data_IF_875987821397
#
_entry.id   IF_875987821397
#
_cell.length_a   1.000
_cell.length_b   1.000
_cell.length_c   1.000
_cell.angle_alpha   90.00
_cell.angle_beta   90.00
_cell.angle_gamma   90.00
#
_symmetry.space_group_name_H-M   'P 1'
#
loop_
_entity.id
_entity.type
_entity.pdbx_description
1 polymer ?
#
# COMPACT_ATOMS: atom_id res chain seq x y z
N UNK A 1 -26.58 -10.36 13.70
CA UNK A 1 -25.41 -10.25 14.73
C UNK A 1 -23.53 -9.85 13.80
N UNK A 2 -23.34 -8.53 13.72
CA UNK A 2 -22.40 -8.21 13.78
C UNK A 2 -22.55 -6.46 14.61
N UNK A 3 -21.76 -6.57 15.62
CA UNK A 3 -21.91 -5.67 16.81
C UNK A 3 -20.63 -4.71 16.24
N UNK A 4 -21.01 -3.32 15.80
CA UNK A 4 -20.34 -2.10 15.66
C UNK A 4 -19.86 -1.44 16.89
N UNK A 5 -19.21 -1.31 17.55
CA UNK A 5 -18.57 -0.47 18.49
C UNK A 5 -19.04 0.49 19.44
N UNK A 6 -18.62 -0.50 20.44
CA UNK A 6 -19.17 0.15 21.79
C UNK A 6 -17.55 1.24 22.11
N UNK A 7 -17.89 2.53 21.01
CA UNK A 7 -17.23 3.64 21.34
C UNK A 7 -17.71 4.70 22.29
N UNK A 8 -17.67 5.16 23.59
CA UNK A 8 -18.23 5.92 24.33
C UNK A 8 -17.61 7.64 23.53
N UNK A 9 -17.42 8.45 23.32
CA UNK A 9 -16.38 9.32 22.53
C UNK A 9 -16.43 10.11 23.79
N UNK A 10 -15.55 10.42 24.67
CA UNK A 10 -15.17 11.21 25.82
C UNK A 10 -15.33 12.34 25.22
N UNK A 11 -16.39 13.25 25.73
CA UNK A 11 -16.92 14.72 25.57
C UNK A 11 -16.03 15.76 26.05
N UNK A 12 -14.33 16.25 25.46
CA UNK A 12 -14.07 17.43 25.66
C UNK A 12 -14.66 18.70 25.52
N UNK A 13 -15.38 19.26 26.13
CA UNK A 13 -16.22 20.68 26.26
C UNK A 13 -14.85 21.62 25.47
N UNK A 14 -14.76 21.84 24.81
CA UNK A 14 -13.83 23.20 24.29
C UNK A 14 -13.38 23.42 22.49
N UNK A 15 -13.19 21.95 22.55
CA UNK A 15 -12.22 22.16 21.34
C UNK A 15 -13.32 22.10 20.11
N UNK A 16 -13.65 22.67 18.86
CA UNK A 16 -14.16 22.60 17.69
C UNK A 16 -14.25 21.04 17.30
N UNK A 17 -13.00 20.58 17.05
CA UNK A 17 -12.37 19.48 16.74
C UNK A 17 -11.92 18.42 17.37
N UNK A 18 -13.31 18.00 18.15
CA UNK A 18 -13.03 16.56 18.85
C UNK A 18 -12.78 15.11 17.50
N UNK A 19 -12.86 13.88 18.55
CA UNK A 19 -12.85 13.01 18.33
C UNK A 19 -13.85 11.89 17.24
N UNK A 20 -15.25 12.78 17.61
CA UNK A 20 -16.68 13.05 17.18
C UNK A 20 -16.77 13.29 15.98
N UNK A 21 -16.47 14.57 15.75
CA UNK A 21 -16.18 15.38 14.57
C UNK A 21 -15.59 14.59 13.58
N UNK A 22 -14.17 14.56 14.02
CA UNK A 22 -13.23 13.40 13.01
C UNK A 22 -14.21 12.19 12.62
N UNK A 23 -14.52 11.82 13.32
CA UNK A 23 -15.14 10.47 12.92
C UNK A 23 -16.21 10.80 11.77
N UNK A 24 -17.45 11.75 12.48
CA UNK A 24 -18.21 12.41 11.63
C UNK A 24 -17.89 12.84 10.23
N UNK A 25 -16.91 13.61 10.17
CA UNK A 25 -16.28 14.16 8.73
C UNK A 25 -15.98 13.23 7.61
N UNK A 26 -15.39 12.04 8.63
CA UNK A 26 -14.87 10.89 7.57
C UNK A 26 -15.61 9.71 7.27
N UNK A 27 -17.06 9.46 8.11
CA UNK A 27 -18.11 8.93 7.64
C UNK A 27 -18.93 9.66 6.64
N UNK A 28 -19.22 11.12 6.85
CA UNK A 28 -19.64 11.70 5.35
C UNK A 28 -19.15 11.64 4.18
N UNK A 29 -17.40 11.77 4.70
CA UNK A 29 -16.53 12.10 3.01
C UNK A 29 -17.01 10.01 2.30
N UNK A 30 -17.13 9.09 3.36
CA UNK A 30 -17.31 8.02 3.00
C UNK A 30 -18.64 7.54 2.03
N UNK A 31 -19.71 8.61 2.47
CA UNK A 31 -21.11 8.73 2.04
C UNK A 31 -21.21 9.47 0.56
N UNK A 32 -20.20 10.87 0.74
CA UNK A 32 -20.74 11.65 0.05
C UNK A 32 -19.39 10.85 -1.02
N UNK A 33 -18.84 9.85 -0.85
CA UNK A 33 -17.91 9.21 -2.16
C UNK A 33 -18.45 7.93 -2.60
N UNK A 34 -19.58 7.24 -2.27
CA UNK A 34 -20.51 6.27 -2.30
C UNK A 34 -19.56 4.96 -2.05
N UNK A 35 -18.96 4.86 -0.40
CA UNK A 35 -18.40 3.76 -0.37
C UNK A 35 -19.44 3.39 0.71
N UNK A 36 -20.09 4.08 1.26
CA UNK A 36 -21.36 3.77 1.68
C UNK A 36 -22.75 3.78 1.15
N UNK A 37 -23.26 3.28 1.10
CA UNK A 37 -24.62 3.12 0.22
C UNK A 37 -26.26 3.53 1.04
N UNK A 38 -26.18 3.15 2.37
CA UNK A 38 -27.17 3.05 3.00
C UNK A 38 -27.27 3.85 4.35
N UNK A 39 -26.61 5.05 4.33
CA UNK A 39 -26.26 5.81 5.70
C UNK A 39 -26.93 7.18 5.03
N UNK A 40 -27.83 7.01 6.32
CA UNK A 40 -28.57 8.11 6.75
C UNK A 40 -28.22 9.21 7.87
N UNK A 41 -27.57 10.50 7.48
CA UNK A 41 -26.86 11.45 8.09
C UNK A 41 -27.59 12.19 9.10
N UNK A 42 -29.20 12.18 8.72
CA UNK A 42 -30.21 12.91 9.82
C UNK A 42 -30.33 11.89 11.09
N UNK A 43 -29.88 10.62 10.81
CA UNK A 43 -30.14 9.81 12.43
C UNK A 43 -28.76 9.36 12.94
N UNK A 44 -27.33 9.95 12.03
CA UNK A 44 -26.29 10.13 13.08
C UNK A 44 -26.06 10.96 13.67
N UNK A 45 -26.89 10.98 14.77
CA UNK A 45 -26.75 11.88 15.50
C UNK A 45 -25.78 11.17 17.10
N UNK A 46 -25.66 11.75 18.21
CA UNK A 46 -24.85 11.86 19.57
C UNK A 46 -25.68 10.59 20.16
N UNK A 47 -24.65 9.36 20.14
CA UNK A 47 -25.86 8.56 20.83
C UNK A 47 -26.92 7.07 20.12
N UNK A 48 -26.68 7.44 18.48
CA UNK A 48 -27.62 6.46 17.72
C UNK A 48 -26.23 5.31 17.17
N UNK A 49 -26.95 4.02 17.05
CA UNK A 49 -26.28 2.99 16.45
C UNK A 49 -26.71 3.11 15.01
N UNK A 50 -26.34 2.94 13.93
CA UNK A 50 -26.57 2.44 12.84
C UNK A 50 -26.22 1.75 12.24
N UNK A 51 -26.92 0.88 11.23
CA UNK A 51 -25.90 0.08 9.84
C UNK A 51 -25.68 0.93 8.64
N UNK A 52 -25.03 0.48 8.14
CA UNK A 52 -24.98 0.63 6.71
C UNK A 52 -24.57 -0.12 5.61
N UNK A 53 -25.37 -0.18 4.65
CA UNK A 53 -24.64 -0.97 4.03
C UNK A 53 -23.18 -0.35 2.87
N UNK A 54 -22.15 -1.21 3.09
CA UNK A 54 -20.92 -0.99 2.06
C UNK A 54 -21.05 -1.28 0.94
N UNK A 55 -20.10 -0.01 -0.15
CA UNK A 55 -20.04 -0.53 -1.55
C UNK A 55 -19.10 -1.59 -1.55
N UNK A 56 -19.54 -2.98 -2.02
CA UNK A 56 -18.05 -3.60 -1.99
C UNK A 56 -17.65 -3.32 -3.50
N UNK A 57 -18.20 -2.50 -4.47
CA UNK A 57 -17.76 -2.21 -5.37
C UNK A 57 -16.59 -1.30 -5.73
N UNK A 58 -17.00 -0.31 -4.52
CA UNK A 58 -16.08 0.32 -4.57
C UNK A 58 -14.75 0.21 -3.06
N UNK A 59 -15.15 -0.74 -1.99
CA UNK A 59 -14.22 -1.21 -1.37
C UNK A 59 -13.14 -2.51 -2.00
N UNK A 60 -13.60 -2.74 -3.07
CA UNK A 60 -13.01 -3.90 -4.03
C UNK A 60 -12.75 -3.09 -5.42
N UNK A 61 -12.12 -2.19 -5.66
CA UNK A 61 -11.89 -1.46 -6.65
C UNK A 61 -11.13 -2.32 -7.80
N UNK A 62 -11.56 -1.78 -9.28
CA UNK A 62 -11.38 -2.20 -10.37
C UNK A 62 -9.93 -1.98 -10.43
N UNK A 63 -8.91 -1.14 -9.80
CA UNK A 63 -7.58 -0.38 -10.24
C UNK A 63 -6.93 -1.15 -9.04
N UNK A 64 -5.54 -1.02 -9.25
CA UNK A 64 -4.68 -0.78 -8.31
C UNK A 64 -4.89 -0.83 -6.53
N UNK A 65 -5.36 -1.65 -5.77
CA UNK A 65 -5.11 -1.50 -4.62
C UNK A 65 -4.33 -2.41 -3.64
N UNK A 66 -4.40 -1.73 -2.50
CA UNK A 66 -3.12 -2.51 -0.78
C UNK A 66 -4.24 -2.77 0.03
N UNK A 67 -4.32 -3.86 0.73
CA UNK A 67 -3.98 -4.19 2.03
C UNK A 67 -3.58 -4.23 2.61
N UNK A 68 -3.66 -3.42 4.00
CA UNK A 68 -3.21 -3.33 5.02
C UNK A 68 -3.11 -4.37 5.88
N UNK A 69 -2.01 -5.02 6.58
CA UNK A 69 -2.98 -6.33 7.16
C UNK A 69 -2.58 -5.67 8.70
N UNK A 70 -3.06 -6.20 10.32
CA UNK A 70 -3.13 -5.65 11.32
C UNK A 70 -1.20 -6.05 11.68
N UNK A 71 -1.05 -6.49 11.59
CA UNK A 71 0.80 -7.03 11.73
C UNK A 71 1.31 -5.97 11.48
N UNK A 72 1.59 -5.40 10.31
CA UNK A 72 1.87 -4.18 9.53
C UNK A 72 1.69 -3.13 10.39
N UNK A 73 0.60 -2.93 10.88
CA UNK A 73 -0.02 -1.33 11.45
C UNK A 73 0.36 -1.26 12.91
N UNK A 74 0.36 -2.65 13.45
CA UNK A 74 0.71 -3.04 14.59
C UNK A 74 3.03 -2.70 14.58
N UNK A 75 3.39 -2.95 13.97
CA UNK A 75 4.98 -3.00 13.43
C UNK A 75 5.19 -1.44 13.65
N UNK A 76 4.69 -0.88 12.60
CA UNK A 76 5.19 0.75 12.48
C UNK A 76 4.48 1.30 13.69
N UNK A 77 3.33 1.16 14.27
CA UNK A 77 2.86 1.76 16.15
C UNK A 77 3.85 1.34 17.09
N UNK A 78 4.63 0.24 16.86
CA UNK A 78 5.08 -0.09 18.03
C UNK A 78 6.95 0.59 17.50
N UNK A 79 7.06 1.34 16.21
CA UNK A 79 8.37 1.66 15.91
C UNK A 79 8.42 2.92 16.52
N UNK A 80 9.61 3.70 17.06
CA UNK A 80 10.15 4.60 17.60
C UNK A 80 11.15 5.05 16.93
N UNK A 81 10.30 6.60 16.13
CA UNK A 81 11.88 6.91 14.80
C UNK A 81 12.84 7.58 16.26
N UNK A 82 14.31 7.36 15.78
CA UNK A 82 15.13 8.51 16.48
C UNK A 82 15.53 9.77 16.05
N UNK A 83 14.57 9.94 14.49
CA UNK A 83 14.47 11.36 13.50
C UNK A 83 12.87 11.84 13.83
N UNK A 84 12.73 12.82 13.88
CA UNK A 84 11.93 13.77 14.77
C UNK A 84 10.91 13.98 13.43
N UNK A 85 11.47 14.28 12.63
CA UNK A 85 10.57 14.51 11.25
C UNK A 85 9.74 13.65 10.55
N UNK A 86 10.07 12.14 10.87
CA UNK A 86 9.88 10.92 10.57
C UNK A 86 8.57 10.60 11.29
N UNK A 87 7.45 10.80 11.07
CA UNK A 87 6.54 10.63 11.77
C UNK A 87 5.81 9.03 11.45
N UNK A 88 4.61 8.23 12.08
CA UNK A 88 3.85 7.12 11.48
C UNK A 88 2.96 7.31 10.52
N UNK A 89 2.54 8.14 10.40
CA UNK A 89 1.98 8.87 8.56
C UNK A 89 2.33 8.69 7.40
N UNK A 90 3.84 8.98 7.60
CA UNK A 90 4.58 8.99 6.67
C UNK A 90 5.33 7.40 6.26
N UNK A 91 5.25 6.60 7.44
CA UNK A 91 5.45 5.38 6.99
C UNK A 91 3.94 4.13 6.58
N UNK A 92 3.35 5.28 6.84
CA UNK A 92 2.13 4.33 6.56
C UNK A 92 1.60 4.74 5.05
N UNK A 93 1.25 6.07 4.66
CA UNK A 93 1.05 6.71 3.33
C UNK A 93 2.06 5.93 2.17
N UNK A 94 3.37 5.67 2.48
CA UNK A 94 4.79 4.92 1.96
C UNK A 94 4.24 3.66 1.80
N UNK A 95 3.80 2.89 2.99
CA UNK A 95 4.02 1.49 2.75
C UNK A 95 2.17 1.21 1.94
N UNK A 96 1.02 1.96 2.08
CA UNK A 96 0.06 1.73 1.78
C UNK A 96 0.03 2.39 -0.04
N UNK A 97 0.82 2.94 -0.52
CA UNK A 97 1.45 3.58 -1.69
C UNK A 97 2.11 2.62 -2.37
N UNK A 98 2.83 1.94 -1.60
CA UNK A 98 3.71 1.02 -2.31
C UNK A 98 3.09 -0.54 -2.53
N UNK A 99 1.79 -0.88 -1.36
CA UNK A 99 0.87 -1.70 -1.85
C UNK A 99 0.27 -1.88 -2.55
N UNK A 100 -0.37 -0.62 -3.07
CA UNK A 100 -1.72 -0.10 -4.05
C UNK A 100 -1.03 -0.21 -5.22
N UNK A 101 0.17 0.17 -5.56
CA UNK A 101 0.75 0.60 -6.91
C UNK A 101 1.38 -0.59 -7.05
N UNK A 102 1.83 -1.84 -6.24
CA UNK A 102 2.05 -3.18 -6.54
C UNK A 102 1.04 -4.03 -7.40
N UNK A 103 1.91 -4.49 -8.57
CA UNK A 103 1.31 -5.50 -9.27
C UNK A 103 0.94 -6.70 -8.88
N UNK A 104 -0.63 -7.18 -9.17
CA UNK A 104 -1.06 -8.23 -8.48
C UNK A 104 -1.49 -8.98 -9.32
N UNK A 105 -1.43 -10.73 -8.96
CA UNK A 105 -2.08 -11.45 -9.72
C UNK A 105 -3.27 -12.12 -8.70
N UNK A 106 -4.26 -11.43 -10.15
CA UNK A 106 -5.74 -12.12 -9.38
C UNK A 106 -6.60 -13.58 -9.45
N UNK A 107 -5.55 -14.09 -10.44
CA UNK A 107 -6.24 -15.25 -10.56
C UNK A 107 -5.77 -16.66 -9.62
N UNK A 108 -6.37 -17.14 -8.50
CA UNK A 108 -5.82 -18.20 -7.42
C UNK A 108 -5.17 -19.42 -8.33
N UNK A 109 -5.97 -20.01 -9.88
CA UNK A 109 -5.69 -21.14 -10.52
C UNK A 109 -4.36 -21.17 -11.50
N UNK A 110 -4.20 -20.05 -12.00
CA UNK A 110 -3.24 -19.66 -12.99
C UNK A 110 -2.21 -18.59 -12.34
N UNK A 111 -2.09 -17.26 -11.46
CA UNK A 111 -1.34 -16.75 -11.29
C UNK A 111 -0.17 -17.27 -10.55
N UNK A 112 -0.40 -18.54 -10.00
CA UNK A 112 0.92 -19.11 -8.90
C UNK A 112 1.99 -20.00 -10.26
N UNK A 113 1.08 -20.16 -11.26
CA UNK A 113 1.94 -20.45 -12.72
C UNK A 113 3.21 -20.06 -12.59
N UNK A 114 4.73 -20.48 -13.04
CA UNK A 114 6.01 -19.77 -13.29
C UNK A 114 6.08 -18.99 -14.16
N UNK A 115 4.93 -19.57 -15.55
CA UNK A 115 5.12 -18.56 -16.29
C UNK A 115 3.86 -17.52 -15.98
N UNK A 116 3.01 -17.29 -14.78
CA UNK A 116 2.54 -15.80 -15.07
C UNK A 116 3.08 -15.59 -14.44
N UNK A 117 4.06 -15.98 -12.83
CA UNK A 117 4.92 -15.19 -12.34
C UNK A 117 6.45 -14.11 -12.75
N UNK A 118 6.68 -14.91 -14.03
CA UNK A 118 7.25 -13.92 -15.03
C UNK A 118 6.99 -13.18 -15.47
N UNK A 119 5.48 -13.37 -15.96
CA UNK A 119 4.86 -12.23 -17.01
C UNK A 119 4.11 -11.71 -16.30
N UNK A 120 3.89 -11.60 -15.01
CA UNK A 120 3.84 -10.07 -13.93
C UNK A 120 4.15 -10.33 -12.78
N UNK A 121 5.08 -10.28 -12.69
CA UNK A 121 5.84 -10.03 -10.96
C UNK A 121 4.99 -8.80 -10.36
N UNK A 122 4.88 -9.88 -9.01
CA UNK A 122 4.35 -8.82 -8.15
C UNK A 122 5.46 -8.29 -7.19
N UNK A 123 5.82 -6.91 -8.31
CA UNK A 123 6.54 -5.84 -7.60
C UNK A 123 5.77 -4.56 -8.14
N UNK A 124 6.49 -3.38 -7.30
CA UNK A 124 6.37 -1.83 -7.56
C UNK A 124 7.48 -1.78 -8.11
N UNK A 125 7.96 -0.34 -9.00
CA UNK A 125 9.00 0.23 -8.78
C UNK A 125 8.42 1.60 -9.43
N UNK A 126 9.57 2.47 -8.55
CA UNK A 126 9.16 3.94 -9.07
C UNK A 126 10.22 5.01 -8.89
N UNK A 127 10.86 6.25 -8.69
CA UNK A 127 11.53 6.85 -8.22
C UNK A 127 11.00 7.25 -6.83
N UNK A 128 12.03 7.72 -6.11
CA UNK A 128 11.58 8.78 -4.72
C UNK A 128 11.01 9.99 -5.12
N UNK A 129 11.33 11.02 -6.33
CA UNK A 129 10.51 12.10 -6.69
C UNK A 129 9.47 11.61 -6.77
N UNK A 130 8.95 11.02 -7.46
CA UNK A 130 7.91 10.33 -8.33
C UNK A 130 6.61 10.25 -6.93
N UNK A 131 7.12 9.02 -6.16
CA UNK A 131 6.67 9.29 -4.65
C UNK A 131 6.63 10.23 -3.62
N UNK A 132 7.36 11.34 -3.80
CA UNK A 132 7.51 12.16 -2.89
C UNK A 132 5.98 13.02 -3.04
N UNK A 133 6.25 13.50 -4.85
CA UNK A 133 5.46 13.80 -5.48
C UNK A 133 3.62 13.73 -5.32
N UNK A 134 3.96 12.16 -5.14
CA UNK A 134 2.40 11.81 -4.67
C UNK A 134 1.88 12.36 -2.93
N UNK A 135 2.74 11.53 -2.87
CA UNK A 135 2.44 11.64 -0.90
C UNK A 135 2.18 12.57 -0.59
N UNK A 136 2.53 14.21 -1.07
CA UNK A 136 3.18 14.99 -0.84
C UNK A 136 4.11 15.76 0.53
N UNK A 137 5.25 14.75 -0.03
CA UNK A 137 6.46 15.16 1.04
C UNK A 137 7.90 14.87 0.24
N UNK A 138 8.76 14.79 1.02
CA UNK A 138 10.18 15.12 0.22
C UNK A 138 10.75 13.95 0.22
N UNK A 139 12.31 14.52 -1.27
CA UNK A 139 12.76 13.24 -1.80
C UNK A 139 13.08 12.32 -0.55
N UNK A 140 14.32 12.97 0.56
CA UNK A 140 14.86 12.70 1.63
C UNK A 140 14.19 11.86 2.52
N UNK A 141 12.79 12.47 2.60
CA UNK A 141 11.52 11.85 3.43
C UNK A 141 11.44 10.31 3.31
N UNK A 142 10.98 10.24 1.86
CA UNK A 142 10.61 9.35 1.35
C UNK A 142 11.83 8.57 1.30
N UNK A 143 13.12 9.09 1.23
CA UNK A 143 14.09 7.87 1.05
C UNK A 143 14.30 7.39 2.40
N UNK A 144 14.52 8.12 3.54
CA UNK A 144 14.22 7.74 4.54
C UNK A 144 13.14 7.02 5.55
N UNK A 145 12.13 6.58 4.91
CA UNK A 145 10.74 6.45 5.17
C UNK A 145 11.01 4.51 4.69
N UNK A 146 11.44 4.84 3.01
CA UNK A 146 11.84 3.53 2.60
C UNK A 146 12.95 2.37 3.76
N UNK A 147 13.65 3.16 4.09
CA UNK A 147 14.87 2.36 4.98
C UNK A 147 14.42 2.13 6.28
N UNK A 148 13.24 2.49 6.56
CA UNK A 148 12.72 2.38 8.08
C UNK A 148 11.81 0.99 8.01
N UNK A 149 10.78 1.36 6.60
CA UNK A 149 10.13 -0.09 6.28
C UNK A 149 10.63 -0.98 5.96
N UNK A 150 11.87 -1.13 5.41
CA UNK A 150 12.81 -2.16 4.97
C UNK A 150 13.12 -2.84 6.01
N UNK A 151 13.95 -2.49 7.55
CA UNK A 151 14.51 -2.46 8.58
C UNK A 151 13.33 -3.15 9.42
N UNK A 152 11.81 -2.57 9.06
CA UNK A 152 10.85 -3.43 9.80
C UNK A 152 10.35 -4.73 8.96
N UNK A 153 10.67 -4.91 8.05
CA UNK A 153 10.62 -5.91 7.60
C UNK A 153 9.62 -5.86 6.81
N UNK A 154 8.85 -4.95 6.21
CA UNK A 154 7.92 -4.78 5.73
C UNK A 154 7.70 -4.57 4.49
N UNK A 155 9.20 -4.11 4.14
CA UNK A 155 9.23 -4.21 2.48
C UNK A 155 11.08 -4.61 1.99
N UNK A 156 10.70 -5.24 0.39
CA UNK A 156 12.61 -5.14 0.18
C UNK A 156 12.65 -4.55 -0.76
N UNK A 157 13.74 -3.60 -0.54
CA UNK A 157 14.17 -2.73 -2.24
C UNK A 157 15.27 -3.20 -2.91
N UNK A 158 15.39 -2.57 -4.17
CA UNK A 158 16.01 -3.09 -5.17
C UNK A 158 16.45 -1.86 -6.01
N UNK A 159 17.79 -1.20 -6.04
CA UNK A 159 18.15 -0.12 -6.83
C UNK A 159 18.50 -0.54 -8.25
N UNK A 160 17.26 -0.30 -9.15
CA UNK A 160 18.64 -0.62 -10.51
C UNK A 160 19.72 0.37 -10.80
N UNK A 161 20.63 -0.65 -11.50
CA UNK A 161 21.76 0.40 -12.02
C UNK A 161 21.34 1.85 -12.59
N UNK A 162 22.38 2.95 -12.52
CA UNK A 162 22.15 3.71 -13.93
C UNK A 162 22.07 3.42 -15.13
N UNK A 163 21.83 4.06 -15.92
CA UNK A 163 22.15 3.93 -17.78
C UNK A 163 22.11 5.22 -18.15
N UNK A 164 22.95 5.44 -19.00
CA UNK A 164 22.88 6.49 -20.02
C UNK A 164 22.39 6.02 -21.34
N UNK A 165 20.80 7.27 -21.50
CA UNK A 165 20.50 7.31 -22.96
C UNK A 165 21.16 7.61 -24.18
N UNK A 166 20.66 7.37 -24.87
CA UNK A 166 21.45 7.44 -26.42
C UNK A 166 21.85 8.80 -26.77
N UNK A 167 21.85 9.95 -26.12
CA UNK A 167 22.06 11.64 -25.92
C UNK A 167 23.11 11.83 -24.70
N UNK A 168 24.00 10.70 -24.28
CA UNK A 168 24.48 10.59 -22.98
C UNK A 168 24.31 11.19 -22.08
N UNK A 169 23.05 11.72 -21.65
CA UNK A 169 22.27 11.93 -20.11
C UNK A 169 22.32 10.64 -19.55
N UNK A 170 22.95 10.86 -18.21
CA UNK A 170 22.23 9.95 -17.13
C UNK A 170 21.13 10.18 -16.90
N UNK A 171 20.25 8.60 -16.39
CA UNK A 171 19.31 8.83 -16.11
C UNK A 171 19.39 8.00 -14.56
N UNK A 172 18.25 8.38 -13.41
CA UNK A 172 17.84 8.48 -11.98
C UNK A 172 17.47 6.58 -11.63
N UNK A 173 18.08 6.14 -10.88
CA UNK A 173 17.43 4.44 -10.82
C UNK A 173 16.27 4.37 -10.55
N UNK A 174 15.25 3.70 -10.78
CA UNK A 174 14.40 3.26 -10.30
C UNK A 174 14.77 2.31 -9.26
N UNK A 175 13.91 2.24 -8.35
CA UNK A 175 13.61 1.66 -7.12
C UNK A 175 12.70 0.30 -7.10
N UNK A 176 13.33 -0.59 -7.13
CA UNK A 176 12.04 -1.85 -7.20
C UNK A 176 11.36 -1.89 -5.61
N UNK A 177 10.44 -2.05 -5.38
CA UNK A 177 9.77 -2.31 -4.13
C UNK A 177 8.98 -3.78 -4.32
N UNK A 178 9.56 -4.69 -2.89
CA UNK A 178 8.29 -5.93 -3.03
C UNK A 178 8.12 -6.31 -1.24
N UNK A 179 6.91 -6.60 -1.12
CA UNK A 179 6.83 -7.46 -0.11
C UNK A 179 7.41 -8.50 0.18
N UNK A 180 8.07 -8.91 1.42
CA UNK A 180 8.55 -10.31 1.64
C UNK A 180 7.28 -11.20 2.00
N UNK A 181 6.40 -11.17 2.09
CA UNK A 181 5.26 -11.92 2.58
C UNK A 181 4.39 -12.10 1.47
N UNK A 182 3.58 -13.39 1.42
CA UNK A 182 1.97 -13.12 0.33
C UNK A 182 1.18 -13.19 1.39
N UNK A 183 0.23 -13.37 1.77
CA UNK A 183 -1.31 -13.99 2.44
C UNK A 183 -2.18 -14.51 0.85
N UNK A 184 -2.66 -15.21 1.08
CA UNK A 184 -3.81 -15.48 0.14
C UNK A 184 -5.48 -15.87 0.93
N UNK A 185 -6.20 -16.34 0.17
CA UNK A 185 -7.75 -16.94 0.81
C UNK A 185 -7.10 -18.40 0.44
N UNK A 186 -7.58 -19.10 1.28
CA UNK A 186 -7.97 -20.56 1.09
C UNK A 186 -9.20 -20.81 2.40
N UNK A 187 -9.91 -21.79 1.58
CA UNK A 187 -11.08 -22.07 2.74
C UNK A 187 -11.66 -20.91 3.59
N UNK A 188 -11.88 -20.06 2.90
CA UNK A 188 -12.44 -18.69 3.63
C UNK A 188 -11.48 -18.38 4.89
N UNK A 189 -10.25 -18.31 4.76
CA UNK A 189 -9.14 -18.23 5.69
C UNK A 189 -8.38 -17.36 4.75
N UNK A 190 -7.49 -16.34 6.04
CA UNK A 190 -6.76 -15.37 4.96
C UNK A 190 -4.99 -16.37 5.95
N UNK A 191 -4.37 -16.83 5.00
CA UNK A 191 -3.18 -17.33 5.13
C UNK A 191 -1.78 -16.95 4.65
N UNK A 192 -0.68 -17.11 5.45
CA UNK A 192 0.53 -16.74 4.49
C UNK A 192 1.11 -17.90 4.02
N UNK A 193 1.39 -17.36 2.63
CA UNK A 193 1.80 -18.30 1.67
C UNK A 193 3.42 -18.80 2.71
N UNK A 194 3.72 -20.34 2.16
CA UNK A 194 4.94 -21.12 2.31
C UNK A 194 6.32 -20.42 1.93
N UNK A 195 7.18 -20.33 2.02
CA UNK A 195 8.50 -19.95 1.25
C UNK A 195 8.70 -20.91 -0.34
N UNK A 196 7.82 -21.91 -0.47
CA UNK A 196 7.92 -22.31 -1.82
C UNK A 196 6.70 -21.91 -2.90
N UNK A 197 5.58 -21.35 -1.92
CA UNK A 197 4.46 -20.74 -2.62
C UNK A 197 4.80 -19.86 -3.11
N UNK A 198 5.82 -18.56 -2.26
CA UNK A 198 5.90 -17.33 -2.48
C UNK A 198 7.34 -17.39 -1.73
N UNK A 199 8.41 -16.70 -3.09
CA UNK A 199 9.56 -15.86 -2.66
C UNK A 199 9.71 -15.03 -3.16
N UNK A 200 10.05 -13.84 -2.37
CA UNK A 200 10.61 -12.61 -2.75
C UNK A 200 11.61 -12.33 -3.46
N UNK A 201 12.95 -12.79 -3.90
CA UNK A 201 14.26 -12.96 -4.11
C UNK A 201 12.99 -13.23 -5.48
N UNK A 202 13.23 -14.53 -5.80
CA UNK A 202 12.30 -14.88 -7.03
C UNK A 202 11.82 -14.01 -7.83
N UNK A 203 10.78 -13.61 -7.06
CA UNK A 203 10.07 -12.56 -7.63
C UNK A 203 10.48 -11.53 -7.89
N UNK A 204 11.48 -10.84 -7.34
CA UNK A 204 12.33 -9.72 -7.82
C UNK A 204 13.16 -10.19 -9.11
N UNK A 205 13.80 -11.29 -9.15
CA UNK A 205 14.72 -11.78 -10.38
C UNK A 205 13.55 -11.78 -11.30
N UNK A 206 12.85 -12.18 -11.75
CA UNK A 206 10.98 -11.89 -12.29
C UNK A 206 10.97 -10.35 -12.50
N UNK A 207 10.87 -9.81 -11.76
CA UNK A 207 10.84 -8.38 -11.68
C UNK A 207 11.58 -7.45 -12.55
N UNK A 208 13.15 -7.64 -12.07
CA UNK A 208 14.19 -7.32 -13.03
C UNK A 208 13.96 -7.58 -14.33
N UNK A 209 13.98 -9.22 -15.19
CA UNK A 209 13.63 -9.74 -16.02
C UNK A 209 12.62 -8.74 -16.83
N UNK A 210 11.51 -8.65 -16.05
CA UNK A 210 10.60 -7.93 -16.71
C UNK A 210 10.36 -6.73 -17.38
N UNK A 211 10.96 -6.04 -16.43
CA UNK A 211 11.44 -4.71 -16.83
C UNK A 211 12.18 -4.65 -17.87
N UNK A 212 13.97 -5.57 -17.42
CA UNK A 212 14.83 -5.20 -19.09
C UNK A 212 13.35 -5.99 -20.09
N UNK A 213 12.97 -6.58 -20.22
CA UNK A 213 12.37 -7.78 -21.62
C UNK A 213 11.24 -6.31 -22.36
N UNK A 214 10.30 -5.49 -21.29
CA UNK A 214 9.32 -4.63 -21.92
C UNK A 214 9.83 -3.74 -22.84
N UNK A 215 10.02 -4.38 -24.25
CA UNK A 215 10.28 -2.99 -25.44
C UNK A 215 9.36 -1.82 -25.23
N UNK A 216 8.37 -1.86 -24.36
CA UNK A 216 8.33 -0.35 -24.50
C UNK A 216 7.75 0.46 -23.32
N UNK A 217 7.92 -0.03 -22.45
CA UNK A 217 8.85 1.23 -21.22
C UNK A 217 10.15 2.12 -21.14
N UNK A 218 11.17 1.52 -22.13
CA UNK A 218 12.16 1.90 -22.72
C UNK A 218 13.59 1.08 -22.70
N UNK A 219 14.37 1.89 -23.90
CA UNK A 219 15.52 1.05 -23.86
C UNK A 219 16.40 1.32 -22.55
N UNK A 220 16.11 1.52 -21.25
CA UNK A 220 16.63 1.87 -20.30
C UNK A 220 17.57 0.82 -20.00
N UNK A 221 17.21 -0.38 -19.62
CA UNK A 221 17.56 -1.90 -19.16
C UNK A 221 18.58 -2.62 -19.68
N UNK A 222 19.22 -2.02 -21.04
CA UNK A 222 19.86 -2.70 -21.62
C UNK A 222 21.46 -2.14 -22.20
N UNK A 223 21.92 -1.94 -21.20
CA UNK A 223 23.61 -2.12 -21.72
C UNK A 223 24.03 -2.67 -20.22
N UNK A 224 24.80 -3.88 -20.29
CA UNK A 224 26.41 -5.12 -19.99
C UNK A 224 27.46 -3.91 -19.82
#
# INVERSE_FOLDING_TARGET
>A
MIQWCKYKPNWHRGTEKNIFTKFRDCMDWFFENGYIIDFDKEKYIQNTFQSSLINMEKMNPKNNFGILYDFEVETINKYQSPYKPLNKSILFLLLSYIKAFTWIRTNESSGHSEKSKKNKPEIFYSQFQSIAAFIGSDRKMIAKATEVLEQLGLIKTHRMPRYKDSNDNWHTDDIIYICPYRYILRNNQIVQCTKEEYNYEKELEYGILFLRNQNYVSKKFYQN
#
